data_IF_936328742636
#
_entry.id   IF_936328742636
#
_cell.length_a   1.000
_cell.length_b   1.000
_cell.length_c   1.000
_cell.angle_alpha   90.00
_cell.angle_beta   90.00
_cell.angle_gamma   90.00
#
_symmetry.space_group_name_H-M   'P 1'
#
loop_
_entity.id
_entity.type
_entity.pdbx_description
1 polymer ?
#
# COMPACT_ATOMS: atom_id res chain seq x y z
N UNK A 1 12.54 -12.67 -10.94
CA UNK A 1 11.67 -13.37 -11.68
C UNK A 1 10.57 -12.48 -12.17
N UNK A 2 10.21 -11.91 -13.89
CA UNK A 2 9.67 -11.14 -13.82
C UNK A 2 8.13 -11.31 -14.19
N UNK A 3 7.02 -10.82 -13.70
CA UNK A 3 5.31 -11.84 -13.56
C UNK A 3 4.95 -11.76 -14.91
N UNK A 4 4.53 -12.48 -15.40
CA UNK A 4 3.87 -12.80 -16.66
C UNK A 4 2.50 -11.66 -16.51
N UNK A 5 1.94 -11.21 -17.22
CA UNK A 5 0.71 -9.67 -17.67
C UNK A 5 -0.53 -10.52 -17.89
N UNK A 6 -1.67 -9.95 -17.70
CA UNK A 6 -2.68 -10.38 -18.57
C UNK A 6 -2.57 -10.09 -19.62
N UNK A 7 -2.62 -11.52 -20.66
CA UNK A 7 -2.92 -11.34 -22.15
C UNK A 7 -1.56 -12.34 -22.83
N UNK A 8 -0.48 -12.26 -21.83
CA UNK A 8 0.69 -13.70 -21.88
C UNK A 8 0.18 -14.38 -22.54
N UNK A 9 1.40 -14.75 -23.69
CA UNK A 9 0.63 -16.22 -24.54
C UNK A 9 1.98 -17.59 -23.80
N UNK A 10 1.57 -18.09 -23.39
CA UNK A 10 2.60 -19.55 -22.80
C UNK A 10 2.16 -20.56 -23.69
N UNK A 11 3.00 -21.59 -23.49
CA UNK A 11 3.06 -22.76 -23.72
C UNK A 11 3.22 -24.20 -22.76
N UNK A 12 1.92 -24.64 -22.49
CA UNK A 12 2.40 -25.60 -21.15
C UNK A 12 2.81 -26.85 -21.91
N UNK A 13 3.86 -28.29 -21.41
CA UNK A 13 3.84 -29.35 -21.93
C UNK A 13 2.76 -30.05 -22.36
N UNK A 14 1.67 -30.16 -21.27
CA UNK A 14 0.51 -31.12 -20.87
C UNK A 14 -0.59 -30.51 -21.96
N UNK A 15 -1.29 -28.82 -21.77
CA UNK A 15 -1.88 -28.14 -22.08
C UNK A 15 -2.31 -27.68 -23.19
N UNK A 16 -1.23 -27.58 -23.77
CA UNK A 16 -0.57 -26.81 -25.24
C UNK A 16 -0.14 -25.41 -25.28
N UNK A 17 -1.02 -24.39 -26.10
CA UNK A 17 -0.84 -23.22 -26.31
C UNK A 17 -2.40 -22.59 -25.11
N UNK A 18 -1.90 -21.37 -24.26
CA UNK A 18 -2.64 -21.32 -23.16
C UNK A 18 -2.27 -19.60 -23.23
N UNK A 19 -3.67 -18.51 -22.85
CA UNK A 19 -3.50 -17.37 -22.47
C UNK A 19 -3.78 -17.17 -21.22
N UNK A 20 -2.83 -15.91 -20.54
CA UNK A 20 -3.02 -15.52 -19.23
C UNK A 20 -4.62 -14.51 -19.08
N UNK A 21 -5.31 -14.98 -18.26
CA UNK A 21 -6.47 -14.30 -18.52
C UNK A 21 -6.67 -13.32 -17.04
N UNK A 22 -5.90 -13.94 -15.89
CA UNK A 22 -5.94 -13.49 -14.45
C UNK A 22 -4.90 -13.60 -13.97
N UNK A 23 -4.64 -13.10 -12.84
CA UNK A 23 -3.76 -12.94 -11.85
C UNK A 23 -4.10 -13.24 -10.24
N UNK A 24 -3.85 -14.26 -9.91
CA UNK A 24 -3.49 -14.25 -8.20
C UNK A 24 -2.66 -14.31 -7.51
N UNK A 25 -2.63 -14.26 -6.63
CA UNK A 25 -1.30 -14.30 -5.24
C UNK A 25 -0.53 -15.54 -5.97
N UNK A 26 -0.75 -16.51 -5.84
CA UNK A 26 0.03 -17.53 -6.18
C UNK A 26 0.06 -18.04 -7.49
N UNK A 27 -0.91 -17.50 -8.04
CA UNK A 27 -0.47 -18.64 -9.38
C UNK A 27 -1.68 -17.91 -10.69
N UNK A 28 -1.28 -18.41 -11.83
CA UNK A 28 -2.00 -17.91 -13.16
C UNK A 28 -2.99 -18.28 -13.50
N UNK A 29 -3.82 -17.90 -13.67
CA UNK A 29 -5.49 -18.42 -14.24
C UNK A 29 -5.14 -18.28 -15.98
N UNK A 30 -5.02 -19.52 -16.58
CA UNK A 30 -4.75 -19.56 -17.81
C UNK A 30 -5.55 -20.30 -19.09
N UNK A 31 -5.93 -19.41 -19.58
CA UNK A 31 -7.19 -20.51 -20.37
C UNK A 31 -6.44 -21.08 -22.13
N UNK A 32 -6.43 -22.18 -21.60
CA UNK A 32 -5.49 -23.16 -23.05
C UNK A 32 -6.89 -23.70 -23.84
N UNK A 33 -6.63 -23.50 -25.19
CA UNK A 33 -7.28 -22.77 -26.25
C UNK A 33 -8.29 -24.77 -26.31
N UNK A 34 -7.82 -26.14 -25.92
CA UNK A 34 -8.09 -27.46 -25.62
C UNK A 34 -9.13 -27.89 -24.50
N UNK A 35 -8.26 -27.25 -23.06
CA UNK A 35 -8.67 -27.80 -21.93
C UNK A 35 -8.79 -26.01 -21.09
N UNK A 36 -9.48 -25.67 -21.83
CA UNK A 36 -10.43 -24.52 -20.91
C UNK A 36 -9.19 -24.02 -19.66
N UNK A 37 -10.33 -23.08 -18.42
CA UNK A 37 -9.36 -22.51 -17.55
C UNK A 37 -8.62 -23.66 -16.68
N UNK A 38 -7.29 -23.09 -16.45
CA UNK A 38 -6.52 -23.71 -15.48
C UNK A 38 -5.71 -22.63 -14.40
N UNK A 39 -5.39 -23.28 -13.34
CA UNK A 39 -4.56 -22.29 -12.65
C UNK A 39 -3.02 -23.53 -12.63
N UNK A 40 -2.11 -22.16 -13.02
CA UNK A 40 -0.39 -22.89 -12.89
C UNK A 40 0.00 -21.81 -11.88
N UNK A 41 1.31 -22.52 -11.18
CA UNK A 41 2.08 -21.51 -9.82
C UNK A 41 3.03 -20.68 -10.65
N UNK A 42 3.03 -19.51 -10.23
CA UNK A 42 4.22 -18.69 -10.69
C UNK A 42 5.24 -19.06 -10.53
N UNK A 43 5.36 -19.86 -9.72
CA UNK A 43 7.02 -20.84 -9.79
C UNK A 43 7.62 -21.86 -10.76
N UNK A 44 6.28 -22.44 -11.31
CA UNK A 44 5.92 -23.41 -12.67
C UNK A 44 6.86 -22.62 -13.80
N UNK A 45 7.91 -23.54 -14.21
CA UNK A 45 9.17 -22.98 -15.16
C UNK A 45 9.30 -23.89 -16.18
N UNK A 46 8.14 -25.05 -16.39
CA UNK A 46 8.70 -26.06 -17.36
C UNK A 46 7.72 -25.58 -18.54
N UNK A 47 7.37 -24.77 -18.51
CA UNK A 47 6.51 -24.44 -19.95
C UNK A 47 7.31 -23.11 -20.61
N UNK A 48 7.32 -23.07 -22.29
CA UNK A 48 7.36 -21.98 -22.84
C UNK A 48 6.33 -20.41 -22.74
N UNK A 49 7.70 -19.37 -22.77
CA UNK A 49 6.84 -18.14 -22.61
C UNK A 49 6.71 -17.69 -24.53
N UNK A 50 5.96 -17.62 -24.89
CA UNK A 50 5.66 -17.59 -26.60
C UNK A 50 5.89 -15.51 -26.74
N UNK A 51 4.98 -15.06 -25.79
CA UNK A 51 4.73 -13.50 -25.54
C UNK A 51 4.65 -13.11 -23.95
N UNK A 52 5.10 -12.13 -23.43
CA UNK A 52 5.22 -11.63 -22.30
C UNK A 52 5.00 -10.43 -22.41
N UNK A 53 3.42 -10.04 -21.87
CA UNK A 53 2.87 -8.85 -21.40
C UNK A 53 3.72 -8.25 -20.39
N UNK A 54 4.65 -7.17 -20.03
CA UNK A 54 4.39 -7.03 -18.15
C UNK A 54 3.43 -6.56 -17.82
N UNK A 55 3.17 -7.42 -16.39
CA UNK A 55 2.23 -6.60 -15.40
C UNK A 55 2.10 -5.34 -15.11
N UNK A 56 1.43 -4.36 -15.53
CA UNK A 56 1.22 -3.53 -14.85
C UNK A 56 0.64 -3.86 -12.87
N UNK A 57 1.38 -3.82 -12.02
CA UNK A 57 0.77 -4.17 -10.91
C UNK A 57 0.00 -3.55 -10.23
N UNK A 58 -1.65 -4.19 -10.72
CA UNK A 58 -2.36 -3.65 -10.03
C UNK A 58 -2.32 -4.15 -8.67
N UNK A 59 -1.88 -3.64 -7.86
CA UNK A 59 -1.92 -3.61 -6.32
C UNK A 59 -3.53 -4.03 -6.00
N UNK A 60 -3.89 -5.08 -6.36
CA UNK A 60 -5.40 -5.29 -6.04
C UNK A 60 -5.34 -5.27 -4.58
N UNK A 61 -5.41 -4.48 -3.88
CA UNK A 61 -6.01 -4.69 -2.41
C UNK A 61 -7.49 -4.98 -2.70
N UNK A 62 -7.76 -6.28 -2.31
CA UNK A 62 -8.67 -6.87 -2.07
C UNK A 62 -9.84 -5.47 -1.08
N UNK A 63 -11.25 -5.53 -1.33
CA UNK A 63 -12.07 -4.70 -0.56
C UNK A 63 -11.83 -5.06 1.07
N UNK A 64 -11.54 -6.60 1.09
CA UNK A 64 -11.18 -6.88 2.45
C UNK A 64 -10.09 -5.81 3.36
N UNK A 65 -8.83 -6.08 2.51
CA UNK A 65 -7.60 -5.46 2.75
C UNK A 65 -7.44 -4.10 2.93
N UNK A 66 -8.60 -3.22 2.00
CA UNK A 66 -8.83 -1.73 2.10
C UNK A 66 -10.02 -1.60 3.32
N UNK A 67 -10.69 -2.68 3.49
CA UNK A 67 -11.38 -2.20 4.82
C UNK A 67 -10.34 -2.20 6.14
N UNK A 68 -9.55 -3.32 6.23
CA UNK A 68 -8.50 -3.39 7.05
C UNK A 68 -7.87 -2.40 7.37
N UNK A 69 -7.12 -1.97 6.03
CA UNK A 69 -6.40 -0.43 6.41
C UNK A 69 -7.31 0.90 6.63
N UNK A 70 -8.79 0.90 6.18
CA UNK A 70 -9.60 2.15 6.92
C UNK A 70 -10.08 1.48 8.59
N UNK A 71 -10.21 0.39 9.02
CA UNK A 71 -10.22 -0.36 10.32
C UNK A 71 -9.01 0.54 11.24
N UNK A 72 -7.65 0.08 10.85
CA UNK A 72 -6.31 -0.03 11.29
C UNK A 72 -6.30 1.69 11.65
N UNK A 73 -6.87 2.10 10.56
CA UNK A 73 -6.18 3.94 10.17
C UNK A 73 -7.50 4.56 11.16
N UNK A 74 -8.44 4.31 11.37
CA UNK A 74 -9.70 4.99 12.45
C UNK A 74 -9.59 4.41 13.92
N UNK A 75 -8.65 3.00 13.98
CA UNK A 75 -8.00 2.69 15.10
C UNK A 75 -6.80 3.21 16.14
N UNK A 76 -6.17 3.27 14.41
CA UNK A 76 -4.58 4.36 15.01
C UNK A 76 -4.90 5.49 15.73
N UNK A 77 -6.37 5.88 15.55
CA UNK A 77 -6.81 6.92 16.32
C UNK A 77 -5.89 8.58 16.29
N UNK A 78 -6.11 9.19 14.99
CA UNK A 78 -5.37 10.89 15.15
C UNK A 78 -3.99 11.06 15.35
N UNK A 79 -3.26 10.31 16.37
CA UNK A 79 -1.88 10.33 16.22
C UNK A 79 -0.59 10.14 15.35
N UNK A 80 -1.03 9.72 13.95
CA UNK A 80 -0.07 9.40 12.69
C UNK A 80 0.14 11.00 11.70
N UNK A 81 -0.98 11.77 11.84
CA UNK A 81 -0.78 13.15 11.10
C UNK A 81 0.10 13.76 11.85
N UNK A 82 1.58 14.09 11.28
CA UNK A 82 2.63 15.04 11.98
C UNK A 82 1.34 16.37 11.47
N UNK A 83 1.01 16.86 12.38
CA UNK A 83 0.18 18.15 12.20
C UNK A 83 1.43 19.21 12.24
N UNK A 84 2.01 20.12 11.38
CA UNK A 84 2.86 21.28 11.22
C UNK A 84 2.34 22.06 12.02
N UNK A 85 3.39 22.46 12.72
CA UNK A 85 3.14 24.25 13.01
C UNK A 85 2.72 24.85 12.22
N UNK A 86 1.39 25.83 11.85
CA UNK A 86 1.57 26.81 10.93
C UNK A 86 2.44 27.57 11.31
N UNK A 87 2.55 28.26 9.64
CA UNK A 87 3.76 28.89 9.45
C UNK A 87 4.00 30.59 10.34
N UNK A 88 2.85 31.18 10.57
CA UNK A 88 2.45 32.25 11.19
C UNK A 88 3.40 31.58 13.04
N UNK A 89 3.59 30.87 12.96
CA UNK A 89 3.61 30.87 14.46
C UNK A 89 5.29 30.14 14.69
N UNK A 90 5.96 29.91 13.83
CA UNK A 90 7.28 29.61 13.56
C UNK A 90 8.21 30.16 14.35
N UNK A 91 9.05 29.81 15.16
CA UNK A 91 10.07 31.43 15.66
C UNK A 91 9.63 32.25 17.02
N UNK A 92 8.03 31.46 17.10
CA UNK A 92 7.17 32.51 18.36
C UNK A 92 7.51 31.40 19.44
N UNK A 93 7.29 32.59 20.50
CA UNK A 93 7.41 32.48 21.96
C UNK A 93 5.68 32.39 22.52
N UNK A 94 5.42 31.49 23.50
CA UNK A 94 4.42 31.56 23.97
C UNK A 94 4.75 32.26 25.64
N UNK A 95 3.57 33.15 25.55
CA UNK A 95 3.26 33.45 27.33
C UNK A 95 2.69 33.25 28.23
N UNK A 96 2.61 32.18 29.66
CA UNK A 96 2.20 31.69 30.46
C UNK A 96 1.64 33.23 31.19
N UNK A 97 0.66 33.68 31.34
CA UNK A 97 0.27 34.13 32.28
C UNK A 97 -0.76 34.21 32.83
N UNK A 98 -0.60 34.38 34.57
CA UNK A 98 -1.58 33.98 35.96
C UNK A 98 -1.52 35.25 36.99
N UNK A 99 -2.50 35.65 37.44
CA UNK A 99 -2.73 36.80 38.43
C UNK A 99 -1.69 36.64 39.46
N UNK A 100 -0.66 37.37 39.90
CA UNK A 100 -0.04 37.47 40.86
C UNK A 100 1.21 36.56 40.69
N UNK A 101 1.60 35.62 39.28
CA UNK A 101 2.85 34.93 39.27
C UNK A 101 3.10 35.66 38.12
N UNK A 102 5.01 35.64 38.08
CA UNK A 102 5.83 36.32 37.32
C UNK A 102 5.35 35.37 35.39
N UNK A 103 5.35 36.10 34.47
CA UNK A 103 5.31 35.60 33.44
C UNK A 103 6.50 34.41 32.76
N UNK A 104 5.80 33.37 32.29
CA UNK A 104 6.91 32.52 31.82
C UNK A 104 6.68 32.43 30.17
N UNK A 105 8.09 32.72 29.34
CA UNK A 105 8.41 32.61 28.50
C UNK A 105 8.86 31.14 28.09
N UNK A 106 7.82 30.48 27.13
CA UNK A 106 8.22 29.43 26.15
C UNK A 106 8.32 29.20 24.60
N UNK A 107 9.55 28.19 24.34
CA UNK A 107 9.13 28.37 22.83
C UNK A 107 8.13 27.91 22.26
N UNK A 108 7.18 28.67 21.27
CA UNK A 108 5.92 27.53 20.91
C UNK A 108 6.25 26.35 20.45
N UNK A 109 7.33 26.04 19.86
CA UNK A 109 7.91 24.39 19.04
C UNK A 109 7.59 23.88 19.92
N UNK A 110 8.42 23.98 21.40
CA UNK A 110 8.59 23.26 22.56
C UNK A 110 7.46 22.72 23.19
N UNK A 111 6.28 23.42 23.15
CA UNK A 111 4.93 22.89 23.56
C UNK A 111 4.21 22.45 22.49
N UNK A 112 4.28 22.76 21.35
CA UNK A 112 3.57 22.39 20.61
C UNK A 112 3.73 20.65 20.44
N UNK A 113 5.42 20.40 20.29
CA UNK A 113 5.74 19.00 20.03
C UNK A 113 5.21 18.33 21.43
N UNK A 114 5.65 18.90 22.48
CA UNK A 114 5.03 17.94 23.67
C UNK A 114 3.20 17.83 23.32
N UNK A 115 2.53 18.78 23.28
CA UNK A 115 1.05 18.62 23.52
C UNK A 115 0.85 17.34 21.85
N UNK A 116 1.17 17.40 21.10
CA UNK A 116 1.06 16.97 20.12
C UNK A 116 1.76 15.38 19.47
N UNK A 117 3.28 15.40 20.50
CA UNK A 117 3.10 13.81 20.81
C UNK A 117 2.81 13.07 21.78
N UNK A 118 2.14 13.51 23.09
CA UNK A 118 1.38 13.22 23.94
C UNK A 118 0.23 12.83 23.89
N UNK A 119 -0.54 12.73 22.38
CA UNK A 119 -2.43 12.04 22.14
C UNK A 119 -2.36 10.99 21.27
#
# INVERSE_FOLDING_TARGET
MELLGIGSRVKHPAFGDGVIVRLHVAAYEVCFTQFGLKMVGKDYAAWQVVERIPTEESVSFTEAEQSLVRILRAWAGVSLENVPLGERWKGGKMILQAEGIQPKEIPVETFFHKIVMMR
#
